data_IF_956466201896
#
_entry.id   IF_956466201896
#
_cell.length_a   1.000
_cell.length_b   1.000
_cell.length_c   1.000
_cell.angle_alpha   90.00
_cell.angle_beta   90.00
_cell.angle_gamma   90.00
#
_symmetry.space_group_name_H-M   'P 1'
#
loop_
_entity.id
_entity.type
_entity.pdbx_description
1 polymer ?
#
# COMPACT_ATOMS: atom_id res chain seq x y z
N UNK A 1 10.40 -36.89 -11.87
CA UNK A 1 10.13 -36.17 -12.38
C UNK A 1 8.83 -35.53 -12.33
N UNK A 2 7.69 -36.18 -12.85
CA UNK A 2 6.21 -35.36 -13.08
C UNK A 2 6.07 -35.32 -11.59
N UNK A 3 5.91 -36.27 -10.64
CA UNK A 3 5.44 -35.35 -8.88
C UNK A 3 6.63 -34.36 -8.91
N UNK A 4 7.30 -33.81 -9.01
CA UNK A 4 8.14 -32.97 -8.46
C UNK A 4 7.99 -31.56 -9.08
N UNK A 5 7.16 -31.92 -10.03
CA UNK A 5 6.70 -31.10 -11.43
C UNK A 5 5.37 -30.09 -10.79
N UNK A 6 4.17 -31.51 -10.07
CA UNK A 6 2.96 -31.48 -9.74
C UNK A 6 3.44 -30.89 -8.10
N UNK A 7 3.85 -31.00 -7.75
CA UNK A 7 4.39 -30.52 -5.92
C UNK A 7 4.48 -28.68 -6.30
N UNK A 8 5.57 -28.73 -7.41
CA UNK A 8 6.01 -27.40 -7.44
C UNK A 8 4.65 -26.41 -7.90
N UNK A 9 4.30 -26.68 -8.90
CA UNK A 9 2.29 -26.32 -9.46
C UNK A 9 1.64 -25.85 -8.25
N UNK A 10 1.84 -26.81 -6.83
CA UNK A 10 0.68 -26.95 -5.94
C UNK A 10 1.59 -26.67 -4.64
N UNK A 11 2.60 -25.30 -5.12
CA UNK A 11 3.50 -24.84 -3.67
C UNK A 11 3.74 -25.74 -2.70
N UNK A 12 4.24 -26.82 -3.20
CA UNK A 12 4.67 -27.83 -1.74
C UNK A 12 6.22 -27.76 -2.04
N UNK A 13 6.80 -26.66 -1.71
CA UNK A 13 8.36 -26.22 -2.28
C UNK A 13 9.20 -27.13 -1.99
N UNK A 14 8.97 -27.55 -0.05
CA UNK A 14 9.94 -28.53 0.24
C UNK A 14 10.43 -29.86 -0.14
N UNK A 15 8.67 -30.35 -0.39
CA UNK A 15 8.59 -31.83 -0.71
C UNK A 15 9.05 -31.45 -2.60
N UNK A 16 8.70 -30.15 -3.04
CA UNK A 16 8.88 -30.54 -4.75
C UNK A 16 10.75 -30.43 -4.51
N UNK A 17 11.24 -30.02 -3.78
CA UNK A 17 12.67 -29.45 -3.86
C UNK A 17 13.58 -31.05 -3.61
N UNK A 18 12.97 -32.11 -2.46
CA UNK A 18 13.27 -33.30 -2.37
C UNK A 18 13.12 -34.08 -3.49
N UNK A 19 11.77 -33.86 -4.18
CA UNK A 19 11.97 -34.66 -5.68
C UNK A 19 13.10 -34.63 -6.81
N UNK A 20 13.05 -32.91 -6.78
CA UNK A 20 14.16 -33.24 -7.88
C UNK A 20 15.76 -32.89 -7.41
N UNK A 21 15.28 -33.22 -6.40
CA UNK A 21 17.04 -32.90 -5.88
C UNK A 21 17.14 -35.04 -6.59
N UNK A 22 16.53 -35.71 -5.73
CA UNK A 22 16.26 -37.19 -6.29
C UNK A 22 16.18 -37.67 -7.33
N UNK A 23 15.79 -36.63 -8.70
CA UNK A 23 15.78 -37.03 -9.84
C UNK A 23 17.11 -36.68 -10.23
N UNK A 24 17.56 -35.53 -10.10
CA UNK A 24 18.83 -34.82 -10.27
C UNK A 24 20.27 -35.64 -9.73
N UNK A 25 20.13 -36.85 -8.68
CA UNK A 25 21.06 -37.60 -8.61
C UNK A 25 21.07 -38.77 -9.30
N UNK A 26 20.20 -39.03 -10.12
CA UNK A 26 20.07 -40.29 -11.32
C UNK A 26 21.35 -40.22 -12.46
N UNK A 27 22.14 -41.51 -12.19
CA UNK A 27 23.07 -41.45 -13.12
C UNK A 27 22.37 -41.16 -14.43
N UNK A 28 23.40 -40.29 -15.51
CA UNK A 28 23.48 -40.07 -16.88
C UNK A 28 22.16 -39.96 -16.84
N UNK A 29 21.69 -38.56 -16.44
CA UNK A 29 20.61 -37.79 -17.06
C UNK A 29 21.20 -37.23 -17.90
N UNK A 30 19.98 -37.30 -18.76
CA UNK A 30 20.14 -36.22 -19.96
C UNK A 30 20.62 -34.69 -19.84
N UNK A 31 21.58 -34.06 -20.81
CA UNK A 31 21.63 -32.43 -20.30
C UNK A 31 20.69 -31.92 -20.26
N UNK A 32 19.72 -31.76 -20.77
CA UNK A 32 18.33 -31.14 -21.31
C UNK A 32 17.09 -31.03 -20.02
N UNK A 33 17.67 -32.36 -19.45
CA UNK A 33 17.18 -32.61 -18.24
C UNK A 33 17.68 -32.25 -17.37
N UNK A 34 18.54 -32.43 -16.62
CA UNK A 34 19.24 -31.56 -15.67
C UNK A 34 18.99 -30.38 -16.04
N UNK A 35 19.21 -29.28 -16.86
CA UNK A 35 19.17 -28.15 -17.18
C UNK A 35 17.37 -27.40 -16.35
N UNK A 36 16.52 -28.45 -17.00
CA UNK A 36 15.39 -28.29 -16.68
C UNK A 36 14.89 -28.50 -15.27
N UNK A 37 15.69 -29.43 -14.15
CA UNK A 37 15.67 -29.51 -13.31
C UNK A 37 16.40 -28.24 -12.26
N UNK A 38 17.82 -27.50 -12.89
CA UNK A 38 17.80 -26.25 -12.14
C UNK A 38 16.99 -25.43 -12.42
N UNK A 39 16.49 -24.89 -13.40
CA UNK A 39 15.70 -24.40 -13.60
C UNK A 39 14.79 -24.17 -12.94
N UNK A 40 14.16 -25.31 -12.20
CA UNK A 40 13.23 -25.37 -11.14
C UNK A 40 13.43 -25.14 -9.52
N UNK A 41 14.80 -25.80 -9.74
CA UNK A 41 15.55 -24.96 -8.67
C UNK A 41 15.58 -24.07 -8.06
N UNK A 42 16.29 -23.41 -8.79
CA UNK A 42 16.55 -21.93 -8.99
C UNK A 42 15.07 -20.87 -8.60
N UNK A 43 13.76 -21.40 -9.12
CA UNK A 43 12.86 -20.69 -9.08
C UNK A 43 12.00 -21.00 -7.70
N UNK A 44 12.61 -22.41 -7.10
CA UNK A 44 12.22 -22.64 -5.67
C UNK A 44 13.14 -21.80 -4.79
N UNK A 45 14.24 -21.62 -4.93
CA UNK A 45 15.28 -20.41 -4.02
C UNK A 45 14.68 -19.12 -4.34
N UNK A 46 14.60 -18.95 -5.51
CA UNK A 46 13.44 -17.80 -5.63
C UNK A 46 12.43 -17.37 -4.77
N UNK A 47 11.67 -18.25 -5.04
CA UNK A 47 10.44 -18.57 -3.92
C UNK A 47 10.44 -17.83 -2.38
N UNK A 48 11.55 -19.00 -2.22
CA UNK A 48 12.18 -18.98 -0.85
C UNK A 48 13.27 -17.60 -0.18
N UNK A 49 13.31 -16.83 -0.82
CA UNK A 49 14.49 -15.64 -0.90
C UNK A 49 13.90 -14.95 -0.12
N UNK A 50 14.75 -13.67 0.39
CA UNK A 50 13.82 -12.73 0.72
C UNK A 50 13.71 -11.71 -0.34
N UNK A 51 12.78 -10.59 -0.47
CA UNK A 51 12.47 -10.33 -1.49
C UNK A 51 12.38 -8.48 -1.13
N UNK A 52 13.30 -7.48 -1.53
CA UNK A 52 13.11 -6.67 -1.00
C UNK A 52 12.80 -5.54 -2.48
N UNK A 53 12.26 -4.29 -2.10
CA UNK A 53 11.57 -3.65 -2.76
C UNK A 53 11.70 -2.21 -2.42
N UNK A 54 12.54 -1.05 -2.88
CA UNK A 54 13.04 0.33 -2.82
C UNK A 54 12.99 1.47 -3.89
N UNK A 55 12.29 2.35 -3.56
CA UNK A 55 11.48 3.65 -3.90
C UNK A 55 12.04 4.90 -3.33
N UNK A 56 12.62 5.76 -4.19
CA UNK A 56 12.96 6.72 -3.67
C UNK A 56 12.65 8.06 -4.68
N UNK A 57 11.46 9.29 -4.16
CA UNK A 57 11.52 10.08 -5.11
C UNK A 57 12.15 11.73 -4.40
N UNK A 58 11.97 12.66 -5.58
CA UNK A 58 11.70 14.24 -5.34
C UNK A 58 10.55 14.74 -4.30
N UNK A 59 10.10 15.26 -3.70
CA UNK A 59 9.09 15.88 -2.99
C UNK A 59 9.13 17.21 -2.88
N UNK A 60 8.04 17.89 -3.68
CA UNK A 60 8.26 19.20 -3.75
C UNK A 60 6.75 19.50 -3.97
N UNK A 61 6.26 20.39 -2.45
CA UNK A 61 4.66 20.72 -2.05
C UNK A 61 4.42 22.13 -1.86
N UNK A 62 3.23 23.03 -2.26
CA UNK A 62 3.17 24.06 -1.41
C UNK A 62 1.86 23.75 -0.32
N UNK A 63 1.50 22.75 -0.13
CA UNK A 63 0.44 22.50 1.46
C UNK A 63 0.81 20.91 1.46
N UNK A 64 2.03 20.90 2.51
CA UNK A 64 2.63 19.92 3.74
C UNK A 64 1.32 19.58 4.22
N UNK A 65 0.15 20.09 4.85
CA UNK A 65 -0.72 19.54 5.51
C UNK A 65 -2.19 18.97 5.03
N UNK A 66 -1.89 19.26 3.59
CA UNK A 66 -3.31 19.36 2.70
C UNK A 66 -4.47 20.24 3.37
N UNK A 67 -4.50 21.22 3.85
CA UNK A 67 -5.67 22.12 4.24
C UNK A 67 -5.95 23.30 3.62
N UNK A 68 -6.94 23.90 3.63
CA UNK A 68 -7.51 24.85 2.81
C UNK A 68 -7.04 25.92 3.21
N UNK A 69 -6.80 26.90 2.03
CA UNK A 69 -6.56 28.07 1.94
C UNK A 69 -6.77 29.05 2.09
N UNK A 70 -8.08 29.41 2.55
CA UNK A 70 -9.35 30.07 3.27
C UNK A 70 -8.91 30.63 4.26
N UNK A 71 -8.00 31.88 4.54
CA UNK A 71 -7.78 32.84 5.76
C UNK A 71 -9.07 32.94 6.87
N UNK A 72 -10.18 32.89 6.60
CA UNK A 72 -10.77 32.60 6.90
C UNK A 72 -12.08 31.44 7.70
N UNK A 73 -12.54 31.26 8.48
CA UNK A 73 -13.14 30.45 9.34
C UNK A 73 -14.81 30.87 8.90
N UNK A 74 -15.89 30.15 8.03
CA UNK A 74 -17.16 30.48 7.36
C UNK A 74 -18.17 30.59 8.96
N UNK A 75 -18.75 30.90 9.01
CA UNK A 75 -19.71 31.55 9.68
C UNK A 75 -19.33 31.61 11.65
N UNK A 76 -17.79 32.04 11.74
CA UNK A 76 -17.79 31.96 12.69
C UNK A 76 -17.06 33.78 13.26
N UNK A 77 -16.58 33.91 12.06
CA UNK A 77 -16.10 35.62 12.41
C UNK A 77 -14.97 35.21 12.82
N UNK A 78 -14.25 34.11 12.60
CA UNK A 78 -12.96 33.84 13.28
C UNK A 78 -11.38 33.79 12.03
N UNK A 79 -10.55 34.34 12.10
CA UNK A 79 -9.24 34.02 10.72
C UNK A 79 -8.25 32.95 11.47
N UNK A 80 -8.12 32.34 10.56
CA UNK A 80 -7.08 31.28 10.66
C UNK A 80 -5.58 32.04 11.04
N UNK A 81 -5.03 31.20 11.73
CA UNK A 81 -3.45 31.60 12.39
C UNK A 81 -2.61 31.17 10.81
N UNK A 82 -1.20 31.80 10.71
CA UNK A 82 -0.10 30.98 10.18
C UNK A 82 -0.06 29.69 9.98
N UNK A 83 0.13 28.80 10.81
CA UNK A 83 -0.12 27.57 11.13
C UNK A 83 -1.10 26.79 10.93
N UNK A 84 -2.48 27.13 10.79
CA UNK A 84 -3.29 26.79 9.83
C UNK A 84 -3.56 26.65 8.29
N UNK A 85 -2.97 27.49 7.70
CA UNK A 85 -2.64 27.90 6.29
C UNK A 85 -1.41 27.05 5.35
N UNK A 86 -2.09 26.52 4.29
CA UNK A 86 -1.14 25.70 3.54
C UNK A 86 0.42 26.17 3.60
N UNK A 87 1.43 25.45 3.72
CA UNK A 87 2.72 25.31 4.36
C UNK A 87 3.70 24.63 3.29
N UNK A 88 4.64 25.34 2.80
CA UNK A 88 5.38 24.41 1.69
C UNK A 88 6.50 23.99 2.45
N UNK A 89 7.05 22.95 1.53
CA UNK A 89 8.16 21.92 2.32
C UNK A 89 8.48 21.39 0.62
N UNK A 90 9.68 21.33 0.99
CA UNK A 90 10.66 20.27 -0.22
C UNK A 90 11.69 18.91 0.27
N UNK A 91 11.76 18.33 -0.35
CA UNK A 91 12.26 16.88 0.26
C UNK A 91 12.92 15.45 -0.23
N UNK A 92 12.45 14.59 0.09
CA UNK A 92 11.99 12.81 -0.29
C UNK A 92 11.17 12.31 0.05
N UNK A 93 10.56 11.34 -0.71
CA UNK A 93 9.56 10.68 -0.19
C UNK A 93 10.36 9.21 -0.99
N UNK A 94 10.35 8.74 0.75
CA UNK A 94 11.11 6.90 0.18
C UNK A 94 9.90 5.71 0.63
N UNK A 95 10.12 4.76 -0.03
CA UNK A 95 9.43 3.33 0.62
C UNK A 95 10.59 2.39 0.18
N UNK A 96 10.53 1.38 1.25
CA UNK A 96 10.81 0.22 1.98
C UNK A 96 10.24 -1.02 1.88
N UNK A 97 10.17 -1.93 1.19
CA UNK A 97 9.96 -3.20 1.44
C UNK A 97 10.60 -4.66 1.44
N UNK A 98 10.39 -5.09 2.40
CA UNK A 98 11.07 -6.29 2.88
C UNK A 98 9.76 -7.71 2.82
N UNK A 99 10.37 -8.95 2.22
CA UNK A 99 8.97 -9.82 2.44
C UNK A 99 9.88 -11.39 2.32
N UNK A 100 9.23 -12.31 2.77
CA UNK A 100 9.83 -13.65 2.92
C UNK A 100 8.66 -14.65 3.40
N UNK A 101 8.12 -15.74 2.67
CA UNK A 101 7.60 -16.54 2.59
C UNK A 101 8.80 -17.72 3.26
N UNK A 102 8.35 -18.62 4.31
CA UNK A 102 9.32 -19.66 4.83
C UNK A 102 8.61 -21.14 4.89
N UNK A 103 8.32 -21.82 3.67
CA UNK A 103 7.84 -22.85 3.64
C UNK A 103 7.81 -24.00 5.02
N UNK A 104 6.58 -23.43 5.73
CA UNK A 104 6.68 -25.06 6.79
C UNK A 104 6.54 -26.52 6.65
N UNK A 105 5.54 -26.55 5.92
CA UNK A 105 5.29 -28.33 5.70
C UNK A 105 4.33 -28.22 4.64
N UNK A 106 4.41 -28.68 3.42
CA UNK A 106 3.10 -28.45 1.80
C UNK A 106 2.62 -27.15 1.77
N UNK A 107 1.85 -27.00 1.54
CA UNK A 107 1.21 -25.74 1.43
C UNK A 107 1.56 -24.30 2.43
N UNK A 108 2.14 -24.79 3.64
CA UNK A 108 1.80 -23.69 4.81
C UNK A 108 3.10 -23.36 4.85
N UNK A 109 2.88 -22.00 5.08
CA UNK A 109 3.84 -21.03 5.11
C UNK A 109 4.00 -20.17 6.29
N UNK A 110 4.88 -19.35 6.78
CA UNK A 110 5.35 -18.62 7.93
C UNK A 110 5.92 -17.22 7.13
N UNK A 111 4.62 -16.15 6.63
CA UNK A 111 5.14 -15.25 6.10
C UNK A 111 5.67 -13.73 6.92
N UNK A 112 6.68 -13.37 6.57
CA UNK A 112 7.36 -12.28 7.78
C UNK A 112 7.50 -11.17 6.11
N UNK A 113 6.99 -9.98 6.41
CA UNK A 113 6.82 -8.72 5.79
C UNK A 113 7.22 -7.37 6.51
N UNK A 114 8.15 -6.42 6.26
CA UNK A 114 7.88 -4.94 6.86
C UNK A 114 7.92 -4.09 5.54
N UNK A 115 6.80 -2.99 5.80
CA UNK A 115 6.41 -1.75 4.75
C UNK A 115 6.93 -0.96 5.20
N UNK A 116 8.35 -0.06 5.26
CA UNK A 116 8.50 1.55 6.06
C UNK A 116 8.94 2.45 4.70
N UNK A 117 7.72 3.26 4.72
CA UNK A 117 7.80 4.29 4.04
C UNK A 117 7.90 5.86 4.59
N UNK A 118 8.51 7.02 4.20
CA UNK A 118 8.39 8.24 4.92
C UNK A 118 8.87 9.20 3.54
N UNK A 119 9.11 10.89 4.30
CA UNK A 119 9.02 11.74 4.08
C UNK A 119 9.74 12.52 5.32
N UNK A 120 11.37 13.17 4.34
CA UNK A 120 11.79 13.86 4.76
C UNK A 120 11.84 15.23 4.35
N UNK A 121 12.00 16.07 4.78
CA UNK A 121 11.87 17.83 4.35
C UNK A 121 12.97 18.30 5.17
N UNK A 122 13.94 18.59 4.11
CA UNK A 122 15.27 19.20 4.34
C UNK A 122 14.84 20.99 5.10
N UNK A 123 13.69 21.30 4.67
CA UNK A 123 13.31 22.83 4.94
C UNK A 123 12.29 23.08 5.88
N UNK A 124 11.72 21.81 6.11
CA UNK A 124 10.56 21.72 7.49
C UNK A 124 10.57 20.32 8.07
N UNK A 125 11.71 20.14 8.85
CA UNK A 125 11.41 18.86 9.71
C UNK A 125 10.35 18.44 10.36
N UNK A 126 9.39 19.75 10.97
CA UNK A 126 8.27 19.36 11.42
C UNK A 126 6.90 18.31 10.67
N UNK A 127 6.92 18.38 9.51
CA UNK A 127 6.38 17.56 9.10
C UNK A 127 7.33 16.20 8.02
N UNK A 128 8.30 16.28 9.08
CA UNK A 128 8.86 14.80 8.93
C UNK A 128 7.82 13.46 9.40
N UNK A 129 7.64 12.44 8.34
CA UNK A 129 6.50 11.00 8.35
C UNK A 129 7.43 10.20 8.10
N UNK A 130 7.30 9.09 9.11
CA UNK A 130 8.05 7.97 9.00
C UNK A 130 7.08 7.13 9.37
N UNK A 131 6.49 6.21 8.39
CA UNK A 131 5.41 4.57 9.08
C UNK A 131 6.38 3.23 8.64
N UNK A 132 6.14 2.60 9.45
CA UNK A 132 6.75 1.37 9.66
C UNK A 132 5.84 0.32 9.93
N UNK A 133 5.67 -0.59 9.23
CA UNK A 133 4.17 -1.72 9.49
C UNK A 133 5.07 -3.28 9.32
N UNK A 134 5.14 -3.86 10.36
CA UNK A 134 5.45 -5.76 10.23
C UNK A 134 4.31 -6.47 10.66
N UNK A 135 4.36 -7.35 9.62
CA UNK A 135 3.84 -8.79 9.59
C UNK A 135 4.30 -9.85 9.98
N UNK A 136 3.74 -10.53 10.59
CA UNK A 136 4.20 -11.78 10.66
C UNK A 136 3.01 -12.47 11.62
N UNK A 137 2.75 -13.76 9.88
CA UNK A 137 1.85 -14.78 10.12
C UNK A 137 1.67 -16.10 9.57
N UNK A 138 0.67 -16.39 9.38
CA UNK A 138 0.51 -17.88 8.84
C UNK A 138 0.09 -17.94 7.10
N UNK A 139 0.38 -18.04 5.88
CA UNK A 139 -0.13 -18.62 5.30
C UNK A 139 -0.29 -19.64 4.35
N UNK A 140 -1.41 -19.93 3.87
CA UNK A 140 -1.56 -21.03 3.60
C UNK A 140 -2.03 -20.63 1.50
N UNK A 141 -0.74 -21.98 0.77
CA UNK A 141 -0.47 -21.44 -0.47
C UNK A 141 -0.79 -22.70 -1.42
N UNK A 142 -1.89 -22.32 -2.37
CA UNK A 142 -2.70 -23.20 -3.23
C UNK A 142 -2.15 -22.52 -4.87
N UNK A 143 -2.48 -23.29 -5.70
CA UNK A 143 -1.71 -23.19 -7.24
C UNK A 143 -2.69 -21.62 -7.55
N UNK A 144 -3.98 -21.81 -6.99
CA UNK A 144 -4.71 -21.09 -7.53
C UNK A 144 -5.25 -19.79 -6.48
N UNK A 145 -4.94 -20.03 -5.24
CA UNK A 145 -5.21 -19.35 -4.15
C UNK A 145 -4.08 -19.52 -3.01
N UNK A 146 -4.27 -17.89 -2.51
CA UNK A 146 -3.38 -17.68 -1.28
C UNK A 146 -4.46 -17.28 -0.10
N UNK A 147 -4.99 -17.71 1.42
CA UNK A 147 -4.94 -17.34 2.95
C UNK A 147 -4.12 -16.83 2.85
N UNK A 148 -3.96 -15.68 4.05
CA UNK A 148 -2.96 -15.41 4.97
C UNK A 148 -4.13 -14.74 6.22
N UNK A 149 -3.39 -14.98 7.56
CA UNK A 149 -3.78 -14.80 8.69
C UNK A 149 -2.81 -14.34 9.43
N UNK A 150 -2.58 -12.68 9.30
CA UNK A 150 -1.53 -12.13 9.32
C UNK A 150 -1.64 -10.75 11.02
N UNK A 151 -1.12 -10.94 12.24
CA UNK A 151 -0.94 -9.76 12.89
C UNK A 151 0.04 -9.28 12.65
N UNK A 152 -0.17 -7.58 12.88
CA UNK A 152 0.56 -6.92 12.68
C UNK A 152 0.85 -5.65 13.98
N UNK A 153 2.17 -5.14 13.86
CA UNK A 153 2.86 -3.99 14.33
C UNK A 153 2.93 -3.08 13.39
N UNK A 154 2.50 -1.63 14.16
CA UNK A 154 2.57 -0.75 13.52
C UNK A 154 2.89 0.38 14.02
N UNK A 155 4.36 1.24 13.66
CA UNK A 155 4.72 2.78 14.22
C UNK A 155 5.13 3.62 13.24
N UNK A 156 4.57 4.86 13.62
CA UNK A 156 4.79 6.10 13.37
C UNK A 156 5.67 7.35 14.02
N UNK A 157 6.57 7.80 13.30
CA UNK A 157 6.89 8.96 13.84
C UNK A 157 6.44 10.45 13.30
N UNK A 158 6.17 11.63 13.59
CA UNK A 158 6.03 12.46 13.41
C UNK A 158 7.05 13.57 13.82
N UNK A 159 7.40 14.60 12.73
CA UNK A 159 8.13 15.79 13.12
C UNK A 159 9.41 15.40 14.73
N UNK A 160 9.93 14.01 13.55
CA UNK A 160 10.88 13.46 14.38
C UNK A 160 10.67 13.06 15.89
N UNK A 161 9.53 12.90 15.82
CA UNK A 161 9.00 12.28 17.52
C UNK A 161 8.21 11.15 17.48
N UNK A 162 8.04 10.48 18.29
CA UNK A 162 7.16 8.82 18.22
C UNK A 162 5.81 9.25 18.16
N UNK A 163 4.69 8.95 17.18
CA UNK A 163 3.85 9.73 17.24
C UNK A 163 2.39 8.80 17.22
N UNK A 164 2.23 7.63 17.22
CA UNK A 164 1.35 6.54 17.09
C UNK A 164 1.74 5.20 16.93
N UNK A 165 1.62 4.38 17.69
CA UNK A 165 1.55 2.61 17.32
C UNK A 165 0.01 2.29 17.03
N UNK A 166 0.13 1.40 16.50
CA UNK A 166 -1.12 0.59 16.09
C UNK A 166 -0.58 -0.96 15.96
N UNK A 167 -1.58 -2.07 16.42
CA UNK A 167 -1.58 -3.66 16.61
C UNK A 167 -2.50 -4.01 15.74
N UNK A 168 -3.02 -4.72 15.35
CA UNK A 168 -3.60 -5.30 14.71
C UNK A 168 -3.68 -7.03 14.32
N UNK A 169 -4.83 -7.16 13.03
CA UNK A 169 -4.48 -8.57 12.42
C UNK A 169 -5.22 -8.33 10.91
N UNK A 170 -5.02 -8.85 9.76
CA UNK A 170 -5.61 -8.58 8.92
C UNK A 170 -5.30 -10.60 8.15
N UNK A 171 -6.93 -10.76 7.47
CA UNK A 171 -7.22 -11.75 6.83
C UNK A 171 -6.87 -11.33 5.47
N UNK A 172 -6.41 -12.35 4.80
CA UNK A 172 -7.02 -11.80 3.23
C UNK A 172 -6.77 -12.94 2.61
N UNK A 173 -7.44 -13.18 1.39
CA UNK A 173 -7.47 -14.23 0.61
C UNK A 173 -7.60 -13.45 -1.14
N UNK A 174 -6.55 -13.93 -1.25
CA UNK A 174 -6.55 -14.25 -3.13
C UNK A 174 -6.48 -15.27 -3.62
N UNK A 175 -7.54 -15.25 -4.83
CA UNK A 175 -8.05 -16.38 -5.83
C UNK A 175 -7.86 -16.37 -7.04
N UNK A 176 -7.67 -17.25 -8.00
CA UNK A 176 -8.16 -16.87 -9.33
C UNK A 176 -9.53 -17.76 -9.73
N UNK A 177 -10.58 -16.52 -10.01
CA UNK A 177 -12.21 -16.81 -10.69
C UNK A 177 -11.61 -17.53 -11.86
N UNK A 178 -10.87 -17.38 -12.76
CA UNK A 178 -10.30 -17.92 -14.02
C UNK A 178 -9.07 -17.39 -14.55
N UNK A 179 -8.67 -17.98 -15.42
CA UNK A 179 -6.97 -18.16 -16.33
C UNK A 179 -6.72 -16.85 -16.05
N UNK A 180 -8.04 -15.26 -16.47
CA UNK A 180 -7.45 -14.26 -16.59
C UNK A 180 -8.44 -12.91 -15.31
N UNK A 181 -8.80 -13.45 -14.67
CA UNK A 181 -9.57 -13.06 -13.43
C UNK A 181 -8.96 -13.31 -12.33
N UNK A 182 -8.85 -12.59 -10.87
CA UNK A 182 -7.91 -12.74 -9.97
C UNK A 182 -8.89 -11.61 -8.54
N UNK A 183 -9.53 -12.66 -7.58
CA UNK A 183 -9.48 -11.83 -6.71
C UNK A 183 -9.06 -11.72 -5.53
N UNK A 184 -9.14 -10.69 -5.01
CA UNK A 184 -8.10 -10.26 -3.94
C UNK A 184 -9.14 -9.52 -2.49
N UNK A 185 -9.60 -10.53 -1.48
CA UNK A 185 -10.07 -10.09 -0.57
C UNK A 185 -9.25 -9.91 0.76
N UNK A 186 -9.69 -8.71 1.81
CA UNK A 186 -8.95 -8.53 2.91
C UNK A 186 -9.88 -7.85 3.73
N UNK A 187 -10.07 -8.64 5.29
CA UNK A 187 -10.55 -7.62 6.46
C UNK A 187 -9.09 -7.51 7.11
N UNK A 188 -9.40 -6.18 8.07
CA UNK A 188 -8.41 -6.16 8.86
C UNK A 188 -9.27 -4.97 9.84
N UNK A 189 -8.58 -5.66 11.49
CA UNK A 189 -9.00 -4.79 12.07
C UNK A 189 -7.59 -4.27 13.60
N UNK A 190 -7.50 -2.82 13.47
CA UNK A 190 -6.20 -2.28 14.10
C UNK A 190 -6.85 -1.72 15.42
N UNK A 191 -6.03 -1.92 16.47
CA UNK A 191 -5.85 -0.35 17.61
C UNK A 191 -5.18 0.26 17.40
N UNK A 192 -5.47 1.44 17.34
CA UNK A 192 -4.61 2.78 16.86
C UNK A 192 -4.16 3.28 18.67
N UNK A 193 -3.10 3.44 19.01
CA UNK A 193 -2.61 3.90 20.23
C UNK A 193 -1.77 5.48 20.26
N UNK A 194 -1.82 6.64 20.73
CA UNK A 194 -0.74 7.72 20.57
C UNK A 194 0.19 7.59 21.71
N UNK A 195 1.44 8.16 21.64
CA UNK A 195 2.47 7.99 23.06
C UNK A 195 2.03 9.31 23.43
N UNK A 196 1.27 10.50 23.32
CA UNK A 196 0.82 11.36 23.95
C UNK A 196 -0.63 11.11 23.49
N UNK A 197 -1.48 11.70 24.86
CA UNK A 197 -2.96 12.27 24.64
C UNK A 197 -3.57 12.29 22.89
N UNK A 198 -4.15 11.59 22.81
CA UNK A 198 -4.85 12.48 21.77
C UNK A 198 -6.40 11.82 21.26
N UNK A 199 -7.20 12.02 21.06
CA UNK A 199 -8.62 11.81 20.85
C UNK A 199 -8.92 11.44 19.70
N UNK A 200 -7.73 10.78 18.61
CA UNK A 200 -7.70 10.08 17.57
C UNK A 200 -7.34 8.53 18.00
N UNK A 201 -7.07 8.48 19.15
CA UNK A 201 -6.89 6.89 19.34
C UNK A 201 -8.38 6.25 19.50
N UNK A 202 -8.09 4.59 18.84
CA UNK A 202 -9.24 4.39 18.74
C UNK A 202 -8.94 2.74 17.96
N UNK A 203 -9.90 2.23 17.20
CA UNK A 203 -10.57 1.06 16.47
C UNK A 203 -11.03 1.50 15.20
N UNK A 204 -10.51 0.86 14.31
CA UNK A 204 -10.40 0.82 13.14
C UNK A 204 -10.78 -0.40 12.15
N UNK A 205 -11.74 -0.71 11.66
CA UNK A 205 -12.05 -1.89 10.85
C UNK A 205 -12.14 -1.90 9.66
N UNK A 206 -11.25 -2.30 8.47
CA UNK A 206 -11.69 -2.19 7.12
C UNK A 206 -11.83 -3.44 6.52
N UNK A 207 -13.16 -3.57 5.33
CA UNK A 207 -12.99 -4.51 4.53
C UNK A 207 -12.93 -4.18 3.23
N UNK A 208 -11.86 -4.82 2.34
CA UNK A 208 -11.63 -4.46 0.90
C UNK A 208 -11.76 -5.68 -0.08
N UNK A 209 -11.97 -5.54 -1.22
CA UNK A 209 -11.78 -5.97 -2.23
C UNK A 209 -11.22 -5.77 -3.69
N UNK A 210 -10.60 -6.02 -4.39
CA UNK A 210 -10.04 -6.10 -5.72
C UNK A 210 -10.04 -6.92 -6.46
N UNK A 211 -10.90 -6.84 -7.48
CA UNK A 211 -10.98 -7.38 -8.97
C UNK A 211 -9.73 -7.31 -10.15
N UNK A 212 -9.22 -8.41 -10.48
CA UNK A 212 -8.19 -7.89 -10.98
C UNK A 212 -8.14 -8.81 -12.49
N UNK A 213 -8.17 -7.81 -13.59
CA UNK A 213 -8.08 -8.34 -15.26
C UNK A 213 -7.11 -8.46 -15.99
N UNK A 214 -6.28 -9.38 -16.05
CA UNK A 214 -5.45 -9.75 -17.16
C UNK A 214 -5.59 -9.85 -18.56
N UNK A 215 -6.14 -9.02 -19.28
CA UNK A 215 -6.61 -9.28 -20.50
C UNK A 215 -5.86 -10.10 -21.30
N UNK A 216 -4.25 -9.72 -21.65
CA UNK A 216 -2.97 -9.82 -21.65
C UNK A 216 -1.95 -9.61 -21.02
N UNK A 217 -0.81 -10.12 -21.06
CA UNK A 217 0.45 -9.86 -20.64
C UNK A 217 0.91 -8.33 -20.30
N UNK A 218 0.57 -7.49 -21.36
CA UNK A 218 0.75 -6.25 -21.58
C UNK A 218 -0.16 -5.16 -20.87
N UNK A 219 -1.20 -6.05 -20.73
CA UNK A 219 -2.82 -5.00 -20.15
C UNK A 219 -3.20 -5.75 -19.21
N UNK A 220 -3.56 -4.57 -17.77
CA UNK A 220 -3.95 -5.25 -16.45
C UNK A 220 -5.40 -4.26 -16.23
N UNK A 221 -6.15 -4.60 -15.98
CA UNK A 221 -7.10 -3.39 -15.41
C UNK A 221 -7.32 -4.06 -14.08
N UNK A 222 -7.66 -3.18 -12.98
CA UNK A 222 -8.65 -3.53 -11.81
C UNK A 222 -9.82 -2.51 -11.52
N UNK A 223 -10.41 -3.26 -10.39
CA UNK A 223 -11.55 -2.40 -10.12
C UNK A 223 -11.55 -2.57 -8.32
N UNK A 224 -11.48 -2.30 -7.23
CA UNK A 224 -11.09 -1.96 -5.59
C UNK A 224 -12.16 -1.52 -5.35
N UNK A 225 -12.98 -1.86 -4.50
CA UNK A 225 -14.06 -1.38 -3.22
C UNK A 225 -13.45 -1.60 -1.90
N UNK A 226 -12.95 -0.85 -1.43
CA UNK A 226 -12.97 -0.64 0.54
C UNK A 226 -14.04 0.23 1.59
N UNK A 227 -14.21 -0.33 2.10
CA UNK A 227 -15.17 0.10 3.37
C UNK A 227 -14.31 0.18 4.60
N UNK A 228 -14.30 1.38 5.31
CA UNK A 228 -13.76 1.56 6.79
C UNK A 228 -14.29 2.23 7.72
N UNK A 229 -14.39 1.16 9.08
CA UNK A 229 -14.74 1.93 9.94
C UNK A 229 -14.14 2.71 11.19
N UNK A 230 -13.85 3.70 11.58
CA UNK A 230 -12.93 4.50 12.12
C UNK A 230 -13.89 5.18 13.58
N UNK A 231 -13.60 3.85 15.00
CA UNK A 231 -14.06 4.16 16.06
C UNK A 231 -13.28 4.82 17.10
N UNK A 232 -13.13 6.47 17.29
CA UNK A 232 -11.79 6.71 17.80
C UNK A 232 -12.97 7.85 19.24
N UNK A 233 -11.55 7.71 20.39
CA UNK A 233 -12.41 8.05 21.46
C UNK A 233 -12.91 9.86 21.64
N UNK A 234 -12.96 10.86 20.87
CA UNK A 234 -13.67 11.60 20.43
C UNK A 234 -14.51 11.23 19.51
N UNK A 235 -15.64 11.17 19.67
CA UNK A 235 -16.68 10.76 18.42
C UNK A 235 -16.55 11.90 17.14
N UNK A 236 -16.43 13.05 17.45
CA UNK A 236 -16.17 14.06 16.25
C UNK A 236 -14.80 13.53 14.94
N UNK A 237 -14.33 12.78 14.97
CA UNK A 237 -12.89 12.35 14.17
C UNK A 237 -13.59 10.53 14.02
N UNK A 238 -14.38 10.08 14.69
CA UNK A 238 -14.82 8.90 14.25
C UNK A 238 -15.60 9.07 13.07
N UNK A 239 -14.96 8.26 12.03
CA UNK A 239 -16.15 8.42 10.62
C UNK A 239 -16.31 7.11 9.58
N UNK A 240 -17.27 6.71 8.85
CA UNK A 240 -17.45 5.51 8.04
C UNK A 240 -16.62 6.09 6.40
N UNK A 241 -15.93 5.55 5.93
CA UNK A 241 -15.02 5.84 4.99
C UNK A 241 -15.38 4.49 3.61
N UNK A 242 -15.44 4.87 2.49
CA UNK A 242 -16.05 4.02 1.48
C UNK A 242 -15.20 4.74 0.37
N UNK A 243 -14.69 3.84 -0.35
CA UNK A 243 -13.44 4.20 -1.25
C UNK A 243 -13.88 3.10 -2.50
N UNK A 244 -13.82 3.85 -3.68
CA UNK A 244 -13.53 3.14 -5.09
C UNK A 244 -12.41 3.55 -5.59
N UNK A 245 -11.99 2.38 -6.52
CA UNK A 245 -10.55 2.34 -6.96
C UNK A 245 -10.42 1.69 -8.53
N UNK A 246 -10.43 2.21 -9.36
CA UNK A 246 -10.16 1.70 -11.14
C UNK A 246 -8.75 2.22 -11.32
N UNK A 247 -7.90 1.04 -11.85
CA UNK A 247 -6.44 1.04 -12.34
C UNK A 247 -6.29 0.08 -13.52
N UNK A 248 -5.29 0.72 -14.26
CA UNK A 248 -5.21 0.44 -15.62
C UNK A 248 -3.16 -0.10 -15.94
N UNK A 249 -2.89 -0.52 -15.93
CA UNK A 249 -1.54 -0.56 -16.20
C UNK A 249 -1.64 -1.46 -17.87
N UNK A 250 -0.65 -0.58 -18.56
CA UNK A 250 -0.39 -0.78 -20.20
C UNK A 250 0.92 -0.79 -20.37
N UNK A 251 1.73 -1.90 -20.93
CA UNK A 251 3.10 -1.87 -21.71
C UNK A 251 2.39 -1.35 -23.14
N UNK A 252 3.37 -1.00 -23.50
CA UNK A 252 3.50 -0.36 -24.60
C UNK A 252 4.57 -0.67 -25.12
N UNK A 253 4.80 -1.23 -27.27
CA UNK A 253 5.62 -1.43 -28.10
C UNK A 253 7.27 -0.06 -27.69
N UNK A 254 7.72 -0.37 -28.06
CA UNK A 254 9.15 0.22 -27.65
C UNK A 254 9.83 0.70 -25.99
N UNK A 255 9.11 -0.05 -25.32
CA UNK A 255 9.47 -0.19 -24.27
C UNK A 255 8.75 0.24 -23.05
N UNK A 256 7.69 1.37 -23.23
CA UNK A 256 6.91 2.44 -22.73
C UNK A 256 5.86 1.63 -21.89
N UNK A 257 5.83 1.94 -20.61
CA UNK A 257 4.98 1.40 -19.83
C UNK A 257 4.14 2.59 -19.25
N UNK A 258 2.65 2.65 -18.87
CA UNK A 258 2.26 3.85 -18.10
C UNK A 258 1.33 2.89 -16.96
N UNK A 259 0.98 3.75 -15.66
CA UNK A 259 0.14 3.15 -15.23
C UNK A 259 -1.04 4.02 -14.42
N UNK A 260 -2.48 3.96 -14.61
CA UNK A 260 -3.12 5.23 -13.75
C UNK A 260 -4.27 4.94 -13.20
N UNK A 261 -4.02 5.11 -11.89
CA UNK A 261 -4.89 5.31 -10.99
C UNK A 261 -6.10 5.92 -10.49
N UNK A 262 -7.61 5.95 -10.84
CA UNK A 262 -8.58 6.37 -10.18
C UNK A 262 -9.22 6.02 -9.18
N UNK A 263 -9.63 7.28 -8.01
CA UNK A 263 -9.93 7.02 -6.78
C UNK A 263 -10.84 8.01 -6.67
N UNK A 264 -12.03 7.44 -6.13
CA UNK A 264 -13.08 8.28 -5.35
C UNK A 264 -13.39 7.66 -3.62
N UNK A 265 -13.06 8.55 -2.86
CA UNK A 265 -13.41 8.42 -1.42
C UNK A 265 -14.50 9.38 -0.37
N UNK A 266 -15.99 8.55 -0.28
CA UNK A 266 -16.72 9.16 0.48
C UNK A 266 -16.17 9.20 1.96
N UNK A 267 -16.21 9.82 2.62
CA UNK A 267 -15.92 10.30 4.00
C UNK A 267 -17.21 10.63 4.98
N UNK A 268 -18.11 9.96 5.92
CA UNK A 268 -18.91 10.20 6.90
C UNK A 268 -18.33 10.56 8.15
N UNK A 269 -18.45 11.73 8.56
CA UNK A 269 -18.22 12.00 10.23
C UNK A 269 -19.21 11.43 11.25
N UNK A 270 -19.39 10.83 12.41
CA UNK A 270 -20.12 10.76 12.99
C UNK A 270 -20.61 11.67 13.64
N UNK A 271 -20.28 12.53 14.18
CA UNK A 271 -20.76 13.71 15.52
C UNK A 271 -20.41 15.08 14.75
N UNK A 272 -20.81 16.38 15.29
CA UNK A 272 -20.46 17.27 15.00
C UNK A 272 -19.23 17.62 15.09
N UNK A 273 -18.68 18.62 13.60
CA UNK A 273 -17.47 19.47 14.15
C UNK A 273 -17.27 20.16 15.35
N UNK A 274 -15.92 19.77 16.16
CA UNK A 274 -15.71 21.55 16.94
C UNK A 274 -14.44 21.87 16.74
N UNK A 275 -14.31 22.86 16.32
CA UNK A 275 -12.82 23.62 16.53
C UNK A 275 -12.45 24.11 17.42
N UNK A 276 -11.08 23.32 17.75
CA UNK A 276 -10.07 24.05 18.86
C UNK A 276 -10.76 22.85 20.18
N UNK A 277 -11.85 21.69 19.99
CA UNK A 277 -12.35 21.32 21.21
C UNK A 277 -13.26 22.14 21.84
N UNK A 278 -13.33 23.56 21.52
CA UNK A 278 -14.89 24.21 21.86
C UNK A 278 -15.80 24.85 21.33
N UNK A 279 -14.97 24.80 20.41
CA UNK A 279 -16.67 25.92 19.22
C UNK A 279 -17.12 24.97 18.67
N UNK A 280 -18.36 24.58 18.26
CA UNK A 280 -19.43 23.79 17.50
C UNK A 280 -19.49 24.23 16.05
N UNK A 281 -19.08 23.64 15.48
CA UNK A 281 -19.14 24.22 13.66
C UNK A 281 -20.64 24.00 13.35
N UNK A 282 -21.76 23.22 13.88
CA UNK A 282 -23.43 23.33 13.51
C UNK A 282 -23.44 22.09 12.61
N UNK A 283 -21.98 21.61 12.07
CA UNK A 283 -22.36 20.40 10.89
C UNK A 283 -21.52 19.02 11.29
N UNK A 284 -21.97 18.19 10.87
CA UNK A 284 -21.28 16.77 10.65
C UNK A 284 -20.51 17.00 9.78
N UNK A 285 -19.15 16.93 9.54
CA UNK A 285 -18.29 16.76 8.70
C UNK A 285 -18.91 15.72 7.20
N UNK A 286 -18.44 16.18 6.32
CA UNK A 286 -18.35 15.36 4.98
C UNK A 286 -17.42 15.29 3.99
N UNK A 287 -16.63 14.67 3.40
CA UNK A 287 -15.68 15.24 2.25
C UNK A 287 -16.02 13.85 1.67
N UNK A 288 -15.52 14.53 -0.03
CA UNK A 288 -15.38 13.65 -1.18
C UNK A 288 -14.12 14.45 -1.78
N UNK A 289 -13.24 13.27 -1.59
CA UNK A 289 -12.13 13.31 -2.03
C UNK A 289 -11.54 12.17 -3.60
N UNK A 290 -11.06 13.10 -4.55
CA UNK A 290 -11.02 12.80 -5.82
C UNK A 290 -9.40 12.44 -6.00
N UNK A 291 -9.13 11.66 -6.33
CA UNK A 291 -7.14 11.76 -6.96
C UNK A 291 -7.45 10.80 -8.56
N UNK A 292 -6.25 11.26 -8.96
CA UNK A 292 -5.77 11.06 -10.08
C UNK A 292 -4.30 10.20 -10.10
N UNK A 293 -3.94 9.36 -10.51
CA UNK A 293 -2.21 9.27 -10.30
C UNK A 293 -1.98 8.31 -11.75
N UNK A 294 -0.78 9.23 -12.42
CA UNK A 294 -0.21 8.15 -13.35
C UNK A 294 1.33 8.01 -13.25
N UNK A 295 1.40 7.20 -13.62
CA UNK A 295 3.33 6.76 -13.58
C UNK A 295 3.54 6.36 -14.98
N UNK A 296 4.88 6.80 -15.71
CA UNK A 296 5.07 6.86 -16.76
C UNK A 296 6.32 6.12 -17.03
N UNK A 297 7.19 5.47 -17.26
CA UNK A 297 8.23 4.70 -17.40
C UNK A 297 8.51 3.93 -18.48
N UNK A 298 10.22 3.90 -18.91
CA UNK A 298 10.62 3.52 -20.19
C UNK A 298 11.60 1.74 -19.69
N UNK A 299 10.76 0.88 -19.38
CA UNK A 299 11.79 -0.68 -19.11
C UNK A 299 12.88 -0.74 -19.08
N UNK A 300 13.38 -0.13 -20.75
CA UNK A 300 15.10 -0.65 -21.08
C UNK A 300 16.04 0.62 -20.14
N UNK A 301 14.85 1.18 -19.91
CA UNK A 301 16.15 2.93 -18.81
C UNK A 301 16.01 2.34 -17.32
N UNK A 302 17.19 1.18 -17.02
CA UNK A 302 17.59 1.16 -15.70
C UNK A 302 18.51 0.94 -15.59
N UNK A 303 19.68 1.00 -14.57
CA UNK A 303 21.36 1.29 -14.10
C UNK A 303 20.96 1.10 -12.98
N UNK A 304 22.00 -0.14 -13.15
CA UNK A 304 22.30 -0.81 -11.40
C UNK A 304 20.69 -1.59 -11.38
N UNK A 305 20.02 -2.26 -12.06
CA UNK A 305 18.76 -2.37 -11.97
C UNK A 305 17.39 -1.03 -11.46
N UNK A 306 17.70 -0.18 -11.08
CA UNK A 306 17.15 1.29 -10.76
C UNK A 306 16.40 1.63 -12.04
N UNK A 307 15.03 2.07 -11.87
CA UNK A 307 14.31 2.24 -13.28
C UNK A 307 13.71 4.02 -12.68
N UNK A 308 13.61 4.86 -13.58
CA UNK A 308 13.47 5.98 -13.00
C UNK A 308 11.87 6.37 -13.74
N UNK A 309 11.03 6.69 -12.63
CA UNK A 309 9.56 6.35 -13.13
C UNK A 309 9.11 7.81 -12.76
N UNK A 310 8.31 8.48 -13.96
CA UNK A 310 7.52 9.77 -13.79
C UNK A 310 6.34 9.54 -13.81
N UNK A 311 5.76 10.77 -11.95
CA UNK A 311 4.91 10.30 -11.09
C UNK A 311 3.78 11.63 -11.72
N UNK A 312 3.15 11.35 -11.87
CA UNK A 312 1.79 12.58 -11.97
C UNK A 312 0.71 12.25 -10.82
N UNK A 313 0.34 13.50 -9.77
CA UNK A 313 -0.36 13.39 -8.78
C UNK A 313 -1.27 14.78 -9.03
N UNK A 314 -2.77 14.11 -9.01
CA UNK A 314 -3.71 15.38 -8.83
C UNK A 314 -4.48 14.63 -7.58
N UNK A 315 -4.72 15.37 -6.54
CA UNK A 315 -6.11 15.00 -5.49
C UNK A 315 -6.77 16.07 -5.51
N UNK A 316 -8.29 16.38 -4.96
CA UNK A 316 -9.08 17.19 -4.56
C UNK A 316 -9.80 16.75 -3.67
N UNK A 317 -9.88 17.12 -2.64
CA UNK A 317 -11.01 16.99 -1.34
C UNK A 317 -12.00 18.46 -1.40
N UNK A 318 -13.55 17.92 -1.42
CA UNK A 318 -14.78 18.81 -1.38
C UNK A 318 -14.63 18.85 0.32
N UNK A 319 -15.16 19.34 0.76
CA UNK A 319 -15.50 19.12 2.72
C UNK A 319 -17.21 19.90 2.79
N UNK A 320 -18.07 19.51 3.02
CA UNK A 320 -19.27 20.63 3.56
C UNK A 320 -19.00 21.53 4.69
N UNK A 321 -17.64 21.65 5.09
CA UNK A 321 -17.05 22.39 6.00
C UNK A 321 -15.39 23.14 5.11
N UNK A 322 -16.06 23.69 4.03
CA UNK A 322 -15.13 23.78 3.18
C UNK A 322 -14.10 25.03 3.33
N UNK A 323 -13.65 26.09 3.93
CA UNK A 323 -12.78 26.78 4.15
C UNK A 323 -11.48 26.12 5.27
N UNK A 324 -12.11 24.84 5.68
CA UNK A 324 -11.34 24.28 6.67
C UNK A 324 -10.56 23.18 6.00
N UNK A 325 -11.39 22.59 5.22
CA UNK A 325 -10.97 20.88 5.11
C UNK A 325 -10.69 20.85 2.90
N UNK A 326 -11.37 21.63 2.60
CA UNK A 326 -11.10 21.35 1.21
C UNK A 326 -9.99 22.03 0.78
N UNK A 327 -9.33 21.30 0.00
CA UNK A 327 -7.93 21.86 -1.10
C UNK A 327 -7.94 20.81 -1.94
N UNK A 328 -6.95 21.47 -3.12
CA UNK A 328 -6.40 21.20 -4.04
C UNK A 328 -4.81 20.49 -4.28
N UNK A 329 -4.35 19.54 -4.87
CA UNK A 329 -3.36 18.92 -4.80
C UNK A 329 -2.83 18.97 -5.60
N UNK A 330 -1.47 19.04 -6.73
CA UNK A 330 -1.00 18.67 -7.94
C UNK A 330 0.38 18.91 -7.58
N UNK A 331 0.77 17.21 -7.78
CA UNK A 331 2.38 16.59 -7.59
C UNK A 331 3.52 16.09 -9.45
N UNK A 332 4.38 16.72 -9.73
CA UNK A 332 5.15 15.58 -10.30
C UNK A 332 6.26 15.46 -9.73
N UNK A 333 6.40 14.38 -9.86
CA UNK A 333 8.01 13.92 -9.25
C UNK A 333 8.60 12.63 -10.10
N UNK A 334 9.99 12.29 -10.27
CA UNK A 334 10.68 11.86 -10.30
C UNK A 334 11.09 10.78 -9.75
N UNK A 335 10.70 9.34 -9.77
CA UNK A 335 11.10 8.24 -8.68
C UNK A 335 11.69 7.37 -9.02
N UNK A 336 12.74 6.87 -8.41
CA UNK A 336 13.79 5.69 -8.39
C UNK A 336 13.44 4.80 -8.10
N UNK A 337 12.94 3.53 -8.37
CA UNK A 337 12.54 1.95 -8.10
C UNK A 337 13.86 1.38 -8.67
N UNK A 338 13.50 0.28 -7.53
CA UNK A 338 14.68 -0.78 -7.64
C UNK A 338 13.99 -1.81 -6.73
N UNK A 339 12.89 -3.35 -7.54
CA UNK A 339 13.32 -4.81 -6.84
C UNK A 339 14.41 -5.29 -6.96
N UNK A 340 14.58 -6.15 -5.84
CA UNK A 340 15.78 -7.18 -5.83
C UNK A 340 14.94 -8.96 -5.76
#
# INVERSE_FOLDING_TARGET
MELAKVLFADRQDSAARVQFDKVKSVKNLPSSAYQLIERYIDALNSRNSWQFDASISYLKTDNVENVSSSSVIENTGFVKGAGMLPQKAQGFAYNLGINRDFNLIGSHYLGVSNETYGKTYWDNHQYDDLFSRTFIGYAYKKNDSILRLQPFYEKRWYGGNSFHWSNGAEISYSFWLSQNWQSQTALEYEKRRFFKDNPQAGNIRTASTTLIWYRNPEQIFYLGAAFSQQRLQERQYSSDIQNLRLGWLQEYAFGISTKLNFSFTHRQFKHQAILGGILPLGKIRQDHIYSVFAQVWKRDWHLWGITPKLNLEWRKQKSNLDTLYSYKMHNVTLAFEKTF
#
